data_IF_039505759311
#
_entry.id   IF_039505759311
#
_cell.length_a   1.000
_cell.length_b   1.000
_cell.length_c   1.000
_cell.angle_alpha   90.00
_cell.angle_beta   90.00
_cell.angle_gamma   90.00
#
_symmetry.space_group_name_H-M   'P 1'
#
loop_
_entity.id
_entity.type
_entity.pdbx_description
1 polymer ?
#
# COMPACT_ATOMS: atom_id res chain seq x y z
N UNK A 1 6.71 5.36 0.70
CA UNK A 1 7.12 4.57 -0.32
C UNK A 1 6.47 4.68 -1.54
N UNK A 2 7.39 4.92 -2.85
CA UNK A 2 6.79 4.82 -4.09
C UNK A 2 7.06 3.78 -5.30
N UNK A 3 6.07 3.17 -5.58
CA UNK A 3 6.48 1.77 -6.72
C UNK A 3 6.05 2.30 -8.23
N UNK A 4 6.42 2.62 -9.10
CA UNK A 4 6.05 2.98 -10.32
C UNK A 4 5.86 1.99 -11.05
N UNK A 5 4.68 1.37 -11.99
CA UNK A 5 4.41 0.22 -12.54
C UNK A 5 4.71 0.63 -13.62
N UNK A 6 5.50 -0.69 -14.76
CA UNK A 6 5.60 -0.01 -16.32
C UNK A 6 4.67 -0.21 -16.70
N UNK A 7 3.35 0.75 -17.05
CA UNK A 7 2.17 0.62 -17.59
C UNK A 7 2.26 2.12 -18.24
N UNK A 8 1.10 1.94 -19.12
CA UNK A 8 0.89 3.23 -20.32
C UNK A 8 -0.21 4.45 -19.32
N UNK A 9 -0.52 3.89 -18.29
CA UNK A 9 -1.48 4.68 -17.49
C UNK A 9 -0.88 5.68 -16.40
N UNK A 10 0.27 5.41 -16.18
CA UNK A 10 1.58 5.71 -15.06
C UNK A 10 0.89 5.67 -13.93
N UNK A 11 0.90 4.34 -13.94
CA UNK A 11 0.08 3.94 -12.39
C UNK A 11 0.90 3.56 -11.60
N UNK A 12 1.20 4.03 -9.92
CA UNK A 12 2.04 3.72 -8.71
C UNK A 12 1.10 3.28 -7.48
N UNK A 13 1.72 2.11 -6.78
CA UNK A 13 1.50 2.18 -5.23
C UNK A 13 2.23 2.67 -4.59
N UNK A 14 1.81 3.28 -3.66
CA UNK A 14 2.10 4.32 -2.65
C UNK A 14 1.93 3.65 -1.31
N UNK A 15 2.89 3.19 -0.16
CA UNK A 15 2.62 2.65 1.04
C UNK A 15 3.08 4.12 2.23
N UNK A 16 2.07 4.39 2.73
CA UNK A 16 1.52 5.60 3.44
C UNK A 16 1.54 5.34 4.87
N UNK A 17 2.08 6.09 5.70
CA UNK A 17 1.66 5.96 6.83
C UNK A 17 0.90 6.96 7.56
N UNK A 18 -0.08 6.39 8.69
CA UNK A 18 -0.95 7.63 9.22
C UNK A 18 -1.40 7.05 10.61
N UNK A 19 -1.17 7.54 11.41
CA UNK A 19 -1.27 7.32 12.79
C UNK A 19 -0.76 6.07 13.62
N UNK A 20 0.24 5.37 13.07
CA UNK A 20 1.14 4.55 13.36
C UNK A 20 0.42 3.15 12.38
N UNK A 21 -0.67 3.75 11.10
CA UNK A 21 -0.88 2.53 10.70
C UNK A 21 -0.46 2.65 9.12
N UNK A 22 -0.21 1.25 8.50
CA UNK A 22 0.22 1.61 7.13
C UNK A 22 -0.85 1.18 6.33
N UNK A 23 -0.99 1.56 5.09
CA UNK A 23 -1.43 1.46 4.06
C UNK A 23 -1.04 1.44 2.43
N UNK A 24 -1.58 0.25 1.76
CA UNK A 24 -1.39 0.13 -0.03
C UNK A 24 -2.21 1.44 -0.59
N UNK A 25 -2.09 2.45 -0.97
CA UNK A 25 -2.52 3.06 -1.93
C UNK A 25 -2.32 3.11 -3.38
N UNK A 26 -3.52 2.82 -4.20
CA UNK A 26 -3.54 2.87 -5.35
C UNK A 26 -3.11 4.80 -6.28
N UNK A 27 -2.20 4.72 -6.77
CA UNK A 27 -2.03 6.28 -7.30
C UNK A 27 -1.95 6.58 -8.63
N UNK A 28 -1.86 7.45 -9.05
CA UNK A 28 -1.51 8.05 -10.72
C UNK A 28 -0.11 9.21 -10.26
N UNK A 29 0.95 8.99 -11.80
CA UNK A 29 1.06 10.15 -11.71
C UNK A 29 0.48 10.47 -13.39
N UNK A 30 0.44 12.17 -12.81
CA UNK A 30 0.27 12.81 -14.23
C UNK A 30 0.95 14.30 -13.86
N UNK A 31 2.01 14.60 -14.91
CA UNK A 31 2.90 15.85 -14.80
C UNK A 31 4.01 15.93 -13.70
N UNK A 32 4.72 14.49 -13.50
CA UNK A 32 5.56 14.72 -12.68
C UNK A 32 5.19 14.74 -11.21
N UNK A 33 3.84 14.76 -11.01
CA UNK A 33 2.94 14.28 -9.75
C UNK A 33 2.23 13.31 -9.73
N UNK A 34 2.40 13.07 -8.35
CA UNK A 34 1.74 11.63 -7.64
C UNK A 34 0.29 12.11 -7.09
N UNK A 35 -0.71 11.98 -7.92
CA UNK A 35 -2.37 12.11 -7.02
C UNK A 35 -2.55 10.09 -6.64
N UNK A 36 -3.42 10.47 -5.35
CA UNK A 36 -3.91 8.99 -5.00
C UNK A 36 -5.29 8.92 -5.82
N UNK A 37 -5.46 8.00 -6.10
CA UNK A 37 -7.01 7.70 -6.28
C UNK A 37 -7.52 7.52 -5.43
N UNK A 38 -9.17 8.12 -5.52
CA UNK A 38 -10.07 8.48 -4.75
C UNK A 38 -11.21 7.45 -5.35
N UNK A 39 -11.81 6.85 -4.88
CA UNK A 39 -13.32 5.83 -4.46
C UNK A 39 -14.17 6.28 -3.68
N UNK A 40 -15.69 6.21 -4.12
CA UNK A 40 -16.97 5.74 -3.21
C UNK A 40 -16.96 4.63 -2.51
N UNK A 41 -16.37 4.31 -1.62
CA UNK A 41 -16.99 3.03 -1.04
C UNK A 41 -17.99 2.40 -1.07
N UNK A 42 -18.20 1.52 -1.45
CA UNK A 42 -20.06 0.72 -1.54
C UNK A 42 -20.28 0.53 0.27
N UNK A 43 -21.67 0.74 0.56
CA UNK A 43 -22.05 1.21 1.88
C UNK A 43 -23.31 0.10 1.83
N UNK A 44 -23.31 -1.07 2.22
CA UNK A 44 -24.54 -1.92 1.77
C UNK A 44 -24.75 -2.79 1.04
N UNK A 45 -25.70 -2.72 -0.20
CA UNK A 45 -25.95 -3.57 -1.39
C UNK A 45 -26.19 -2.68 -2.44
N UNK A 46 -26.51 -1.56 -2.31
CA UNK A 46 -27.22 -0.34 -2.98
C UNK A 46 -26.80 1.07 -2.89
N UNK A 47 -26.16 1.29 -1.83
CA UNK A 47 -25.05 2.67 -1.46
C UNK A 47 -24.08 2.66 -1.80
N UNK A 48 -23.34 3.84 -1.67
CA UNK A 48 -22.01 4.38 -1.64
C UNK A 48 -21.81 5.29 -0.77
N UNK A 49 -20.86 5.43 0.20
CA UNK A 49 -20.50 6.61 0.39
C UNK A 49 -20.52 7.80 0.51
N UNK A 50 -20.83 8.96 1.33
CA UNK A 50 -21.14 9.83 0.26
C UNK A 50 -19.69 10.45 0.24
N UNK A 51 -18.51 10.25 1.22
CA UNK A 51 -17.26 10.49 0.70
C UNK A 51 -16.29 9.61 -0.06
N UNK A 52 -15.57 10.63 -1.01
CA UNK A 52 -14.90 9.56 -1.14
C UNK A 52 -13.25 9.37 -0.58
N UNK A 53 -12.52 8.54 -0.40
CA UNK A 53 -11.67 7.92 0.55
C UNK A 53 -10.52 7.68 -1.10
N UNK A 54 -9.36 7.67 -0.14
CA UNK A 54 -7.73 6.47 -1.17
C UNK A 54 -8.31 5.09 -1.52
N UNK A 55 -8.11 4.97 -2.83
CA UNK A 55 -8.33 3.64 -3.04
C UNK A 55 -6.73 2.85 -2.87
N UNK A 56 -7.19 2.04 -1.59
CA UNK A 56 -6.16 1.40 -1.10
C UNK A 56 -6.57 0.17 0.33
N UNK A 57 -5.38 -0.34 0.54
CA UNK A 57 -5.33 -1.45 1.58
C UNK A 57 -5.00 -1.05 3.14
N UNK A 58 -5.62 -1.02 3.70
CA UNK A 58 -5.02 -1.17 5.22
C UNK A 58 -4.50 -2.31 5.91
N UNK A 59 -3.31 -2.09 5.91
CA UNK A 59 -2.15 -3.32 6.56
C UNK A 59 -2.55 -3.58 7.76
N UNK A 60 -1.77 -2.09 8.24
CA UNK A 60 -1.97 -2.37 10.41
C UNK A 60 -0.49 -1.54 10.58
N UNK A 61 -0.40 -1.94 11.88
CA UNK A 61 0.67 -1.35 12.58
C UNK A 61 2.38 -1.57 11.35
N UNK A 62 3.15 -1.08 11.60
CA UNK A 62 4.70 -1.32 10.97
C UNK A 62 4.77 -2.47 11.49
N UNK A 63 4.78 -3.32 12.76
CA UNK A 63 5.00 -4.94 12.46
C UNK A 63 4.00 -6.00 11.81
N UNK A 64 2.91 -5.33 12.15
CA UNK A 64 2.09 -6.33 11.03
C UNK A 64 2.21 -5.74 9.47
N UNK A 65 2.54 -5.06 8.94
CA UNK A 65 2.89 -4.63 8.17
C UNK A 65 4.58 -5.10 7.20
N UNK A 66 5.15 -5.18 8.24
CA UNK A 66 6.21 -6.26 7.68
C UNK A 66 5.77 -7.60 7.65
N UNK A 67 5.00 -8.06 8.39
CA UNK A 67 4.98 -9.26 8.45
C UNK A 67 4.01 -10.07 7.29
N UNK A 68 3.02 -8.87 6.72
CA UNK A 68 2.03 -9.53 6.20
C UNK A 68 2.88 -9.00 4.43
N UNK A 69 3.62 -8.28 4.73
CA UNK A 69 4.74 -8.42 3.09
C UNK A 69 5.93 -9.48 2.94
N UNK A 70 6.10 -9.66 3.95
CA UNK A 70 7.01 -10.83 3.85
C UNK A 70 6.33 -11.71 3.62
N UNK A 71 5.43 -12.15 3.87
CA UNK A 71 4.47 -13.60 3.95
C UNK A 71 3.98 -13.60 2.21
N UNK A 72 3.53 -12.69 1.84
CA UNK A 72 3.10 -12.13 0.05
C UNK A 72 5.00 -12.16 -0.45
N UNK A 73 5.92 -12.00 -0.27
CA UNK A 73 7.25 -12.21 -1.25
C UNK A 73 7.44 -13.58 -0.94
N UNK A 74 7.42 -14.18 0.35
CA UNK A 74 7.27 -15.86 0.35
C UNK A 74 6.58 -16.67 -0.65
N UNK A 75 5.55 -16.03 -0.93
CA UNK A 75 4.73 -17.06 -1.13
C UNK A 75 4.92 -16.71 -3.04
N UNK A 76 5.28 -15.53 -3.15
CA UNK A 76 5.75 -15.47 -4.72
C UNK A 76 6.81 -15.83 -5.42
N UNK A 77 7.77 -15.96 -3.86
CA UNK A 77 9.56 -16.22 -4.75
C UNK A 77 9.59 -17.98 -3.95
N UNK A 78 8.72 -18.10 -3.63
CA UNK A 78 8.46 -20.05 -3.07
C UNK A 78 9.58 -20.03 -1.77
N UNK A 79 10.54 -19.23 -1.61
CA UNK A 79 11.56 -19.19 -0.55
C UNK A 79 11.30 -18.22 0.79
N UNK A 80 12.15 -18.66 1.67
CA UNK A 80 11.57 -18.20 3.30
C UNK A 80 12.51 -16.37 2.68
N UNK A 81 12.04 -15.71 3.46
CA UNK A 81 12.60 -14.40 3.60
C UNK A 81 13.24 -14.18 4.87
N UNK A 82 14.37 -13.99 5.10
CA UNK A 82 14.99 -13.57 6.25
C UNK A 82 14.15 -12.40 6.92
N UNK A 83 13.61 -12.04 8.02
CA UNK A 83 13.42 -10.59 8.70
C UNK A 83 14.95 -10.14 9.01
N UNK A 84 15.21 -9.34 8.81
CA UNK A 84 16.54 -8.63 9.72
C UNK A 84 16.10 -7.97 10.75
N UNK A 85 16.25 -8.26 11.96
CA UNK A 85 15.47 -7.43 13.31
C UNK A 85 16.21 -6.44 13.12
N UNK A 86 14.93 -5.29 13.58
CA UNK A 86 15.25 -3.69 13.17
C UNK A 86 16.60 -3.33 14.39
N UNK A 87 17.10 -4.12 15.48
CA UNK A 87 18.45 -3.74 15.89
C UNK A 87 19.89 -4.14 14.88
N UNK A 88 19.62 -4.64 13.78
CA UNK A 88 20.39 -4.97 12.96
C UNK A 88 20.35 -3.89 11.67
N UNK A 89 19.71 -2.62 11.85
CA UNK A 89 19.92 -1.59 10.92
C UNK A 89 20.97 -0.69 12.00
N UNK A 90 22.13 -0.48 10.97
CA UNK A 90 23.19 0.75 11.49
C UNK A 90 22.46 2.20 11.36
N UNK A 91 22.04 3.43 12.37
CA UNK A 91 21.91 4.53 12.09
C UNK A 91 22.29 5.24 11.17
#
# INVERSE_FOLDING_TARGET
MEYRLNDKYGSVIVLEEYDGNYSMISAREKEGKIYNQWCRVQTGKDKFAERAMPLGVRIGNKSQTVEALTMFIEQLTGAPVALVNDDDIPF
#
